data_IF_269426761729
#
_entry.id   IF_269426761729
#
_cell.length_a   1.000
_cell.length_b   1.000
_cell.length_c   1.000
_cell.angle_alpha   90.00
_cell.angle_beta   90.00
_cell.angle_gamma   90.00
#
_symmetry.space_group_name_H-M   'P 1'
#
loop_
_entity.id
_entity.type
_entity.pdbx_description
1 polymer ?
#
# COMPACT_ATOMS: atom_id res chain seq x y z
N UNK A 1 4.52 -15.47 -16.75
CA UNK A 1 3.47 -16.17 -17.12
C UNK A 1 2.28 -15.79 -16.11
N UNK A 2 1.32 -15.35 -16.00
CA UNK A 2 0.28 -15.14 -14.98
C UNK A 2 0.02 -16.64 -14.10
N UNK A 3 0.87 -16.07 -12.35
CA UNK A 3 0.50 -17.25 -11.53
C UNK A 3 -1.50 -17.66 -11.43
N UNK A 4 -1.76 -18.98 -12.54
CA UNK A 4 -2.45 -19.51 -12.05
C UNK A 4 -2.57 -20.99 -10.91
N UNK A 5 -3.72 -20.90 -10.16
CA UNK A 5 -3.54 -22.10 -8.99
C UNK A 5 -4.56 -22.98 -9.80
N UNK A 6 -4.17 -24.47 -9.75
CA UNK A 6 -5.07 -25.53 -9.97
C UNK A 6 -6.08 -25.54 -9.31
N UNK A 7 -7.20 -26.70 -9.53
CA UNK A 7 -8.19 -26.58 -8.45
C UNK A 7 -7.59 -27.85 -7.74
N UNK A 8 -6.37 -27.92 -7.45
CA UNK A 8 -6.20 -28.69 -6.38
C UNK A 8 -4.82 -27.72 -5.38
N UNK A 9 -4.34 -27.19 -5.88
CA UNK A 9 -3.85 -25.82 -5.02
C UNK A 9 -4.73 -24.72 -4.45
N UNK A 10 -5.80 -24.42 -5.01
CA UNK A 10 -7.10 -23.42 -4.71
C UNK A 10 -7.44 -24.22 -3.57
N UNK A 11 -7.85 -25.34 -3.09
CA UNK A 11 -7.98 -26.01 -2.31
C UNK A 11 -7.67 -26.11 -1.21
N UNK A 12 -6.28 -26.58 -1.23
CA UNK A 12 -4.84 -26.75 -0.32
C UNK A 12 -4.97 -25.33 -0.21
N UNK A 13 -4.54 -24.37 -0.38
CA UNK A 13 -4.72 -22.60 0.25
C UNK A 13 -5.84 -22.14 1.10
N UNK A 14 -6.90 -22.49 0.15
CA UNK A 14 -8.05 -22.45 1.06
C UNK A 14 -8.20 -22.63 2.58
N UNK A 15 -8.00 -23.89 2.36
CA UNK A 15 -7.81 -24.30 3.85
C UNK A 15 -7.27 -24.47 4.95
N UNK A 16 -5.84 -23.08 4.29
CA UNK A 16 -4.83 -22.98 5.35
C UNK A 16 -5.97 -21.39 5.70
N UNK A 17 -6.51 -20.85 4.87
CA UNK A 17 -7.32 -19.41 5.32
C UNK A 17 -7.92 -20.10 6.95
N UNK A 18 -8.18 -19.21 7.60
CA UNK A 18 -8.88 -19.26 9.11
C UNK A 18 -10.16 -18.08 8.82
N UNK A 19 -11.60 -18.18 9.82
CA UNK A 19 -12.02 -17.68 9.91
C UNK A 19 -11.94 -17.12 11.39
N UNK A 20 -12.39 -16.46 11.83
CA UNK A 20 -12.39 -15.68 13.62
C UNK A 20 -14.29 -16.06 13.68
N UNK A 21 -14.54 -16.34 14.83
CA UNK A 21 -15.76 -16.46 15.42
C UNK A 21 -15.90 -16.23 16.70
N UNK A 22 -14.75 -15.49 17.47
CA UNK A 22 -14.69 -14.94 18.69
C UNK A 22 -13.39 -13.88 19.04
N UNK A 23 -13.60 -13.30 19.83
CA UNK A 23 -12.04 -12.25 20.32
C UNK A 23 -10.85 -13.73 20.03
N UNK A 24 -9.84 -13.34 19.02
CA UNK A 24 -8.82 -13.37 19.04
C UNK A 24 -7.78 -13.61 20.18
N UNK A 25 -6.66 -13.92 20.12
CA UNK A 25 -5.15 -13.22 20.80
C UNK A 25 -4.66 -13.13 19.54
N UNK A 26 -3.10 -12.59 19.24
CA UNK A 26 -2.29 -11.94 18.48
C UNK A 26 -1.43 -13.09 17.50
N UNK A 27 -0.94 -14.50 18.56
CA UNK A 27 -0.77 -15.50 17.98
C UNK A 27 -2.13 -16.13 16.70
N UNK A 28 -3.24 -16.25 17.55
CA UNK A 28 -4.19 -16.52 16.36
C UNK A 28 -4.53 -15.71 15.24
N UNK A 29 -3.99 -14.56 14.81
CA UNK A 29 -4.08 -13.74 13.71
C UNK A 29 -3.01 -13.61 12.57
N UNK A 30 -1.65 -13.62 13.71
CA UNK A 30 -0.14 -13.10 13.03
C UNK A 30 0.16 -14.60 12.14
N UNK A 31 0.72 -14.06 11.03
CA UNK A 31 0.88 -14.91 9.71
C UNK A 31 -0.33 -15.52 9.06
N UNK A 32 -1.28 -14.86 9.58
CA UNK A 32 -2.34 -15.53 8.77
C UNK A 32 -2.98 -15.19 7.78
N UNK A 33 -3.84 -15.53 7.04
CA UNK A 33 -4.92 -15.35 6.44
C UNK A 33 -6.27 -15.16 6.37
N UNK A 34 -6.67 -14.07 6.90
CA UNK A 34 -8.37 -14.46 6.94
C UNK A 34 -9.42 -13.84 5.92
N UNK A 35 -10.03 -15.36 5.75
CA UNK A 35 -11.20 -15.18 4.93
C UNK A 35 -12.04 -14.77 5.07
N UNK A 36 -12.67 -13.81 5.34
CA UNK A 36 -13.85 -13.17 6.16
C UNK A 36 -14.35 -11.93 5.48
N UNK A 37 -15.18 -11.36 5.42
CA UNK A 37 -15.50 -9.76 5.40
C UNK A 37 -14.50 -8.95 6.68
N UNK A 38 -13.91 -8.35 6.27
CA UNK A 38 -12.98 -7.38 7.49
C UNK A 38 -13.45 -6.88 8.07
N UNK A 39 -14.60 -5.94 8.01
CA UNK A 39 -15.95 -5.25 8.82
C UNK A 39 -15.46 -5.79 9.89
N UNK A 40 -16.16 -7.01 9.43
CA UNK A 40 -16.93 -8.44 10.55
C UNK A 40 -15.43 -9.16 11.28
N UNK A 41 -14.46 -9.62 10.68
CA UNK A 41 -13.44 -9.77 11.44
C UNK A 41 -12.31 -9.03 12.16
N UNK A 42 -12.14 -7.27 11.96
CA UNK A 42 -11.64 -6.46 12.35
C UNK A 42 -12.32 -6.86 14.01
N UNK A 43 -13.67 -6.55 14.11
CA UNK A 43 -14.51 -6.83 15.59
C UNK A 43 -13.83 -8.15 16.54
N UNK A 44 -13.42 -8.91 16.13
CA UNK A 44 -12.81 -10.04 16.69
C UNK A 44 -11.19 -9.58 17.07
N UNK A 45 -10.40 -8.75 16.05
CA UNK A 45 -8.89 -8.57 16.42
C UNK A 45 -8.91 -8.11 17.45
N UNK A 46 -7.46 -8.26 19.07
CA UNK A 46 -7.10 -7.39 19.49
C UNK A 46 -6.77 -5.74 19.45
N UNK A 47 -6.90 -5.26 20.69
CA UNK A 47 -6.76 -4.06 20.72
C UNK A 47 -5.27 -3.45 20.06
N UNK A 48 -4.57 -2.13 19.76
CA UNK A 48 -3.74 -1.70 19.40
C UNK A 48 -2.69 -2.99 19.48
N UNK A 49 -2.75 -3.81 18.51
CA UNK A 49 -1.85 -5.05 17.60
C UNK A 49 -1.28 -4.54 16.00
N UNK A 50 -1.70 -3.94 15.50
CA UNK A 50 -0.87 -3.33 14.34
C UNK A 50 -0.18 -1.96 14.64
N UNK A 51 1.65 -2.67 13.56
CA UNK A 51 2.10 -1.33 13.69
C UNK A 51 1.80 -0.84 12.27
N UNK A 52 2.01 -1.55 10.99
CA UNK A 52 1.36 -0.57 10.02
C UNK A 52 0.22 -1.53 9.28
N UNK A 53 -0.77 -0.62 8.90
CA UNK A 53 -1.46 -0.85 8.06
C UNK A 53 -1.66 -0.23 6.56
N UNK A 54 -1.71 -1.12 5.59
CA UNK A 54 -1.57 -0.97 4.25
C UNK A 54 -2.89 -1.30 3.13
N UNK A 55 -3.60 -0.34 2.93
CA UNK A 55 -5.05 -0.41 2.16
C UNK A 55 -4.90 0.11 0.78
N UNK A 56 -5.26 -0.95 0.33
CA UNK A 56 -6.04 -0.56 -1.20
C UNK A 56 -7.55 -0.97 -1.23
N UNK A 57 -8.27 -0.03 -1.06
CA UNK A 57 -9.63 0.02 -0.69
C UNK A 57 -10.15 -0.01 -2.13
N UNK A 58 -11.75 -0.70 -2.38
CA UNK A 58 -12.57 -0.22 -3.99
C UNK A 58 -12.58 0.51 -3.50
N UNK A 59 -12.08 1.35 -5.04
CA UNK A 59 -11.83 3.13 -5.24
C UNK A 59 -13.89 2.90 -5.73
N UNK A 60 -13.95 4.07 -5.93
CA UNK A 60 -15.39 4.43 -6.75
C UNK A 60 -15.82 4.21 -7.85
N UNK A 61 -15.45 3.12 -7.99
CA UNK A 61 -15.36 2.80 -9.51
C UNK A 61 -16.09 1.20 -9.28
N UNK A 62 -17.23 1.38 -10.52
CA UNK A 62 -17.99 0.04 -10.82
C UNK A 62 -17.60 -1.27 -11.31
N UNK A 63 -16.92 -1.69 -10.80
CA UNK A 63 -15.82 -3.05 -11.03
C UNK A 63 -16.40 -4.58 -9.98
N UNK A 64 -15.84 -5.49 -11.44
CA UNK A 64 -16.49 -6.73 -10.60
C UNK A 64 -15.13 -7.35 -10.37
N UNK A 65 -14.82 -7.73 -9.16
CA UNK A 65 -14.10 -8.68 -8.38
C UNK A 65 -14.61 -10.24 -8.61
N UNK A 66 -15.03 -10.65 -9.44
CA UNK A 66 -15.46 -12.33 -9.41
C UNK A 66 -16.85 -12.37 -8.83
N UNK A 67 -16.55 -12.93 -7.68
CA UNK A 67 -17.90 -13.41 -6.88
C UNK A 67 -18.56 -11.69 -6.15
N UNK A 68 -18.05 -10.73 -6.53
CA UNK A 68 -18.83 -9.63 -5.66
C UNK A 68 -18.32 -8.10 -6.71
N UNK A 69 -19.21 -7.29 -6.77
CA UNK A 69 -19.33 -6.52 -7.28
C UNK A 69 -19.32 -4.77 -6.92
N UNK A 70 -18.13 -4.19 -6.89
CA UNK A 70 -18.21 -2.80 -6.20
C UNK A 70 -19.08 -2.07 -7.25
N UNK A 71 -20.02 -1.30 -6.61
CA UNK A 71 -20.35 -0.29 -7.84
C UNK A 71 -20.31 1.10 -7.17
N UNK A 72 -20.25 1.71 -8.53
CA UNK A 72 -19.72 3.30 -8.17
C UNK A 72 -21.37 3.71 -7.23
N UNK A 73 -20.63 5.16 -6.44
CA UNK A 73 -21.82 5.74 -5.84
C UNK A 73 -21.50 7.29 -6.16
N UNK A 74 -22.47 8.03 -5.53
CA UNK A 74 -22.08 9.47 -5.15
C UNK A 74 -20.85 9.59 -4.34
N UNK A 75 -19.88 10.58 -4.31
CA UNK A 75 -18.67 10.60 -2.84
C UNK A 75 -19.29 10.91 -1.91
N UNK A 76 -20.58 11.03 -1.43
CA UNK A 76 -20.52 10.90 -0.10
C UNK A 76 -21.38 9.77 0.34
N UNK A 77 -21.75 8.95 -0.38
CA UNK A 77 -22.24 7.84 0.06
C UNK A 77 -20.59 7.16 -0.08
N UNK A 78 -19.93 6.96 -0.63
CA UNK A 78 -18.59 6.95 -0.32
C UNK A 78 -17.78 6.95 0.15
N UNK A 79 -17.76 8.43 0.71
CA UNK A 79 -17.31 8.65 2.35
C UNK A 79 -17.63 8.42 3.39
N UNK A 80 -19.40 8.30 3.56
CA UNK A 80 -19.55 7.36 4.44
C UNK A 80 -18.87 5.86 4.85
N UNK A 81 -19.41 5.39 3.72
CA UNK A 81 -18.56 3.88 3.37
C UNK A 81 -16.82 3.67 4.21
N UNK A 82 -16.33 4.99 3.48
CA UNK A 82 -14.96 4.97 4.23
C UNK A 82 -14.33 4.96 5.66
N UNK A 83 -15.95 6.33 6.14
CA UNK A 83 -15.50 6.32 7.53
C UNK A 83 -16.20 4.95 8.15
N UNK A 84 -17.17 4.65 7.67
CA UNK A 84 -17.56 3.37 8.78
C UNK A 84 -16.53 1.76 9.14
N UNK A 85 -15.78 1.45 7.98
CA UNK A 85 -14.36 0.80 7.99
C UNK A 85 -13.16 1.43 8.85
N UNK A 86 -12.82 2.40 8.50
CA UNK A 86 -11.61 3.53 9.07
C UNK A 86 -11.82 3.47 10.72
N UNK A 87 -12.88 3.73 10.63
CA UNK A 87 -13.89 4.06 12.52
C UNK A 87 -13.25 2.83 13.40
N UNK A 88 -13.55 1.82 12.89
CA UNK A 88 -13.39 0.39 13.18
C UNK A 88 -12.01 0.28 13.50
N UNK A 89 -11.17 0.52 12.02
CA UNK A 89 -9.42 -0.22 12.61
C UNK A 89 -9.09 0.46 13.71
N UNK A 90 -9.62 1.99 13.99
CA UNK A 90 -8.78 2.90 14.79
C UNK A 90 -8.22 1.76 16.01
N UNK A 91 -8.87 1.17 16.59
CA UNK A 91 -8.64 0.43 18.00
C UNK A 91 -7.39 -0.45 17.75
N UNK A 92 -7.57 -1.19 16.64
CA UNK A 92 -6.67 -2.49 16.48
C UNK A 92 -5.20 -1.44 16.15
N UNK A 93 -5.00 -0.91 15.76
CA UNK A 93 -3.64 0.31 15.41
C UNK A 93 -2.88 0.60 16.54
N UNK A 94 -1.59 0.44 16.77
CA UNK A 94 -0.93 1.43 18.14
C UNK A 94 -0.63 2.61 18.14
N UNK A 95 -0.31 2.94 19.05
CA UNK A 95 -0.27 4.44 18.90
C UNK A 95 1.11 4.77 17.90
N UNK A 96 1.98 4.18 18.08
CA UNK A 96 2.82 4.74 17.18
C UNK A 96 2.93 4.38 15.43
N UNK A 97 1.80 3.33 15.15
CA UNK A 97 1.15 3.18 13.67
C UNK A 97 1.39 3.86 12.63
N UNK A 98 1.55 3.14 11.72
CA UNK A 98 1.44 4.11 10.40
C UNK A 98 0.39 3.48 9.54
N UNK A 99 -0.27 4.58 8.60
CA UNK A 99 -1.59 3.96 7.80
C UNK A 99 -1.09 4.56 6.64
N UNK A 100 -1.26 3.80 5.24
CA UNK A 100 -1.11 3.99 3.86
C UNK A 100 -2.50 3.40 3.35
N UNK A 101 -2.94 4.67 2.63
CA UNK A 101 -4.77 4.44 2.06
C UNK A 101 -4.30 4.70 0.57
N UNK A 102 -4.43 3.39 -0.83
CA UNK A 102 -4.18 3.67 -1.95
C UNK A 102 -5.58 4.18 -2.63
N UNK A 103 -5.50 5.09 -3.58
CA UNK A 103 -6.92 5.77 -4.20
C UNK A 103 -6.31 6.25 -5.83
N UNK A 104 -7.61 6.04 -6.46
CA UNK A 104 -7.81 6.77 -7.85
C UNK A 104 -7.84 8.27 -7.82
N UNK A 105 -7.51 9.41 -8.63
CA UNK A 105 -7.49 10.70 -8.58
C UNK A 105 -8.85 11.10 -8.00
N UNK A 106 -10.15 10.15 -8.75
CA UNK A 106 -11.47 11.17 -7.90
C UNK A 106 -11.50 10.34 -6.68
N UNK A 107 -11.38 9.57 -6.24
CA UNK A 107 -11.54 8.80 -4.95
C UNK A 107 -10.58 9.55 -4.15
N UNK A 108 -8.95 10.22 -4.50
CA UNK A 108 -8.08 10.87 -3.49
C UNK A 108 -8.80 11.74 -2.31
N UNK A 109 -10.18 12.64 -3.24
CA UNK A 109 -10.21 13.75 -2.35
C UNK A 109 -11.26 13.71 -1.32
N UNK A 110 -11.24 11.95 -1.46
CA UNK A 110 -12.22 11.35 -0.17
C UNK A 110 -11.37 11.06 1.21
N UNK A 111 -10.22 10.88 0.85
CA UNK A 111 -9.45 10.02 1.66
C UNK A 111 -8.49 10.89 2.86
N UNK A 112 -7.95 12.29 2.54
CA UNK A 112 -7.81 12.88 3.65
C UNK A 112 -9.20 13.76 4.29
N UNK A 113 -9.89 13.71 3.91
CA UNK A 113 -11.13 14.22 4.63
C UNK A 113 -11.50 13.18 5.57
N UNK A 114 -11.54 12.08 5.23
CA UNK A 114 -11.82 10.94 6.02
C UNK A 114 -10.84 10.76 7.26
N UNK A 115 -9.81 9.87 6.31
CA UNK A 115 -8.64 9.77 7.13
C UNK A 115 -8.24 10.90 8.51
N UNK A 116 -8.43 11.96 7.97
CA UNK A 116 -8.15 12.79 9.13
C UNK A 116 -8.59 13.06 10.07
N UNK A 117 -9.56 12.68 10.08
CA UNK A 117 -10.29 12.46 11.51
C UNK A 117 -10.27 11.78 12.76
N UNK A 118 -8.99 11.06 11.88
CA UNK A 118 -8.48 9.66 12.67
C UNK A 118 -7.49 9.69 12.89
N UNK A 119 -6.75 9.71 11.95
CA UNK A 119 -5.13 10.46 11.66
C UNK A 119 -4.58 11.50 11.66
N UNK A 120 -2.93 11.29 11.92
CA UNK A 120 -2.10 12.75 11.02
C UNK A 120 -1.86 12.42 9.75
N UNK A 121 -2.24 13.54 8.74
CA UNK A 121 -1.33 13.60 7.52
C UNK A 121 0.06 13.87 7.44
N UNK A 122 0.86 12.42 6.58
CA UNK A 122 2.02 12.64 6.97
C UNK A 122 2.51 13.44 5.68
N UNK A 123 1.81 12.84 4.49
CA UNK A 123 2.28 13.26 3.03
C UNK A 123 1.19 12.34 1.79
N UNK A 124 1.54 12.75 0.59
CA UNK A 124 0.75 12.13 -0.49
C UNK A 124 1.75 12.13 -1.39
N UNK A 125 1.93 10.56 -1.54
CA UNK A 125 2.44 10.05 -2.81
C UNK A 125 2.13 9.54 -3.94
N UNK A 126 2.36 10.43 -5.16
CA UNK A 126 2.07 9.92 -6.42
C UNK A 126 2.73 9.20 -7.46
N UNK A 127 2.11 8.07 -7.59
CA UNK A 127 2.59 6.74 -8.28
C UNK A 127 2.32 6.60 -9.52
N UNK A 128 3.34 7.10 -10.38
CA UNK A 128 3.06 6.74 -11.57
C UNK A 128 2.58 5.04 -12.16
N UNK A 129 1.56 4.71 -12.82
CA UNK A 129 1.28 3.73 -13.62
C UNK A 129 1.08 3.61 -15.02
N UNK A 130 2.30 3.58 -15.76
CA UNK A 130 2.19 3.89 -17.10
C UNK A 130 1.05 3.27 -17.85
N UNK A 131 0.11 2.76 -17.27
CA UNK A 131 -1.24 1.57 -18.26
C UNK A 131 -2.75 2.75 -17.93
N UNK A 132 -2.94 4.01 -18.84
CA UNK A 132 -4.08 3.98 -19.39
C UNK A 132 -4.24 3.94 -20.67
N UNK A 133 -5.42 3.61 -21.23
CA UNK A 133 -5.63 4.29 -22.57
C UNK A 133 -5.73 6.03 -22.87
N UNK A 134 -5.37 6.01 -23.69
CA UNK A 134 -5.51 7.32 -24.29
C UNK A 134 -6.58 8.04 -23.99
N UNK A 135 -7.44 8.88 -23.41
CA UNK A 135 -8.39 9.76 -23.54
C UNK A 135 -8.44 10.70 -24.68
N UNK A 136 -9.29 11.02 -25.72
CA UNK A 136 -9.68 11.74 -26.82
C UNK A 136 -9.65 13.45 -26.18
N UNK A 137 -10.85 13.03 -25.09
CA UNK A 137 -11.11 14.68 -25.05
C UNK A 137 -10.64 14.81 -23.22
N UNK A 138 -9.65 14.46 -23.09
CA UNK A 138 -8.92 14.95 -21.38
C UNK A 138 -7.77 13.93 -21.56
N UNK A 139 -6.99 14.61 -20.32
CA UNK A 139 -5.53 13.83 -20.17
C UNK A 139 -5.93 12.12 -20.08
N UNK A 140 -4.40 11.88 -20.57
CA UNK A 140 -4.32 10.23 -19.97
C UNK A 140 -3.91 10.64 -18.49
N UNK A 141 -5.11 9.54 -17.76
CA UNK A 141 -4.95 9.11 -16.51
C UNK A 141 -3.75 8.01 -16.60
N UNK A 142 -2.56 8.24 -15.61
CA UNK A 142 -1.51 7.28 -15.62
C UNK A 142 -0.84 7.69 -14.00
N UNK A 143 -1.39 8.41 -13.23
CA UNK A 143 -0.96 8.56 -11.46
C UNK A 143 -2.42 7.25 -10.73
N UNK A 144 -1.86 7.31 -9.51
CA UNK A 144 -2.11 6.64 -8.37
C UNK A 144 -1.99 7.29 -7.09
N UNK A 145 -2.64 7.95 -6.24
CA UNK A 145 -2.07 8.33 -4.79
C UNK A 145 -2.49 7.79 -3.64
N UNK A 146 -1.29 7.40 -3.03
CA UNK A 146 -1.06 6.82 -2.01
C UNK A 146 -0.97 7.82 -0.36
N UNK A 147 -1.71 7.47 0.15
CA UNK A 147 -1.71 8.91 1.65
C UNK A 147 -1.28 8.46 2.35
N UNK A 148 -0.24 8.84 3.08
CA UNK A 148 0.80 8.50 4.16
C UNK A 148 0.13 8.95 5.49
N UNK A 149 -0.48 8.57 6.03
CA UNK A 149 -0.96 8.88 7.49
C UNK A 149 -0.10 8.04 9.17
N UNK A 150 -0.26 8.92 9.93
CA UNK A 150 0.14 8.35 11.45
C UNK A 150 -1.15 8.21 12.51
N UNK A 151 -0.81 7.44 13.76
CA UNK A 151 -1.33 7.41 14.79
C UNK A 151 -1.16 8.70 15.40
N UNK A 152 0.08 8.81 15.72
CA UNK A 152 0.55 10.24 16.24
C UNK A 152 1.86 10.71 16.15
N UNK A 153 2.54 11.22 16.24
CA UNK A 153 3.42 12.05 15.90
C UNK A 153 4.80 11.38 16.22
N UNK A 154 4.39 10.04 16.83
CA UNK A 154 5.72 9.33 16.79
C UNK A 154 5.64 7.88 16.44
N UNK A 155 6.51 7.90 14.85
CA UNK A 155 5.81 6.84 14.28
C UNK A 155 7.68 6.23 13.41
N UNK A 156 7.40 4.75 13.05
CA UNK A 156 8.88 4.48 12.66
C UNK A 156 8.44 4.82 10.95
N UNK A 157 9.31 5.41 10.54
CA UNK A 157 10.34 6.10 9.22
C UNK A 157 11.63 5.39 9.06
N UNK A 158 12.04 4.39 8.48
CA UNK A 158 13.67 3.68 8.19
C UNK A 158 13.94 4.64 6.83
N UNK A 159 14.22 5.66 6.66
CA UNK A 159 15.03 6.61 5.61
C UNK A 159 15.75 5.81 4.68
N UNK A 160 16.96 5.47 5.38
CA UNK A 160 17.98 4.52 5.31
C UNK A 160 17.68 3.10 4.07
N UNK A 161 16.73 2.44 4.14
CA UNK A 161 16.18 1.50 3.85
C UNK A 161 15.60 1.79 2.67
N UNK A 162 15.20 2.66 2.70
CA UNK A 162 14.57 3.10 1.32
C UNK A 162 15.53 4.34 0.53
N UNK A 163 16.20 4.48 1.10
CA UNK A 163 17.23 5.42 -0.25
C UNK A 163 17.42 4.53 -1.79
N UNK A 164 17.39 6.13 -2.53
CA UNK A 164 17.43 5.44 -3.61
C UNK A 164 18.81 5.87 -4.46
N UNK A 165 19.40 5.13 -5.33
CA UNK A 165 20.32 5.62 -6.32
C UNK A 165 20.29 6.42 -7.63
N UNK A 166 20.33 7.33 -7.34
CA UNK A 166 20.59 8.40 -8.47
C UNK A 166 21.78 8.38 -9.13
N UNK A 167 22.10 8.76 -10.36
CA UNK A 167 23.10 9.36 -11.01
C UNK A 167 23.22 11.09 -11.28
N UNK A 168 24.81 11.01 -10.74
CA UNK A 168 24.94 12.60 -10.22
C UNK A 168 25.07 13.06 -11.48
N UNK A 169 24.64 14.11 -12.23
CA UNK A 169 24.53 15.11 -13.15
C UNK A 169 26.05 16.04 -12.58
N UNK A 170 25.66 16.77 -11.68
CA UNK A 170 26.43 17.88 -11.54
C UNK A 170 27.20 17.09 -10.07
N UNK A 171 28.47 16.52 -10.05
CA UNK A 171 29.07 16.03 -9.05
C UNK A 171 29.84 17.44 -8.18
N UNK A 172 29.15 17.71 -6.66
CA UNK A 172 30.10 18.54 -6.13
C UNK A 172 31.37 17.79 -5.66
N UNK A 173 32.62 18.34 -4.99
CA UNK A 173 33.67 17.83 -4.57
C UNK A 173 33.90 18.69 -3.08
N UNK A 174 34.84 18.59 -2.26
CA UNK A 174 34.69 19.13 -1.23
C UNK A 174 36.20 19.80 -1.50
N UNK A 175 36.61 20.88 -0.18
CA UNK A 175 37.76 21.12 -0.56
C UNK A 175 39.08 20.77 -1.05
N UNK A 176 39.11 19.47 -0.55
CA UNK A 176 40.35 18.60 -0.36
C UNK A 176 39.96 17.81 -2.60
N UNK A 177 38.80 18.46 -2.57
CA UNK A 177 38.50 17.55 -4.40
C UNK A 177 38.00 16.22 -4.17
N UNK A 178 37.66 15.93 -2.60
CA UNK A 178 36.88 14.45 -2.91
C UNK A 178 35.65 14.81 -3.20
N UNK A 179 35.06 13.35 -3.43
CA UNK A 179 33.50 13.18 -3.84
C UNK A 179 32.69 13.45 -2.34
N UNK A 180 31.78 14.86 -2.52
CA UNK A 180 31.19 15.25 -1.37
C UNK A 180 30.37 14.19 -0.66
N UNK A 181 29.22 13.86 -1.68
CA UNK A 181 27.96 12.69 -1.43
C UNK A 181 27.53 11.77 -2.60
N UNK A 182 28.83 11.58 -3.07
CA UNK A 182 28.35 10.34 -4.68
C UNK A 182 29.71 9.33 -4.47
N UNK A 183 29.56 8.31 -5.41
CA UNK A 183 30.74 7.51 -5.88
C UNK A 183 30.53 7.08 -7.22
N UNK A 184 31.55 6.54 -7.38
CA UNK A 184 31.66 6.34 -9.05
C UNK A 184 31.01 4.81 -8.74
N UNK A 185 30.22 4.22 -9.92
CA UNK A 185 30.54 2.28 -10.51
C UNK A 185 30.55 2.65 -11.51
N UNK A 186 31.95 1.78 -12.09
CA UNK A 186 31.99 1.88 -13.28
C UNK A 186 32.29 3.63 -14.24
N UNK A 187 32.08 3.60 -14.94
CA UNK A 187 32.10 4.70 -15.60
C UNK A 187 30.83 5.67 -15.46
N UNK A 188 30.15 5.61 -14.27
CA UNK A 188 29.14 6.49 -13.82
C UNK A 188 29.06 6.56 -12.27
N UNK A 189 28.41 8.05 -12.01
CA UNK A 189 28.63 8.68 -10.45
C UNK A 189 26.97 8.58 -9.96
N UNK A 190 27.04 8.06 -9.29
CA UNK A 190 25.57 7.73 -8.17
C UNK A 190 26.17 8.42 -6.67
N UNK A 191 24.72 9.29 -6.14
CA UNK A 191 24.55 9.08 -4.81
C UNK A 191 23.71 8.51 -4.37
N UNK A 192 23.54 7.90 -3.03
CA UNK A 192 22.25 7.92 -1.98
C UNK A 192 21.53 9.18 -2.04
N UNK A 193 20.23 9.18 -2.19
CA UNK A 193 19.08 10.45 -2.29
C UNK A 193 18.28 9.91 -1.22
N UNK A 194 17.21 10.86 -0.49
CA UNK A 194 15.78 10.10 -0.04
C UNK A 194 14.93 9.92 -1.06
N UNK A 195 13.61 9.31 -1.30
CA UNK A 195 13.01 8.96 -2.31
C UNK A 195 11.94 10.53 -1.98
N UNK A 196 11.80 10.64 -3.23
CA UNK A 196 10.56 11.44 -3.35
C UNK A 196 9.58 11.11 -3.15
N UNK A 197 8.17 11.72 -3.55
CA UNK A 197 6.74 11.20 -3.07
C UNK A 197 5.50 11.43 -4.32
N UNK A 198 7.13 11.24 -5.24
CA UNK A 198 6.43 10.96 -7.18
C UNK A 198 7.44 9.82 -7.61
N UNK A 199 6.39 8.28 -7.31
CA UNK A 199 7.05 7.50 -7.81
C UNK A 199 7.49 6.75 -9.20
N UNK A 200 7.97 7.24 -10.08
CA UNK A 200 7.73 6.85 -11.70
C UNK A 200 9.11 5.03 -12.00
N UNK A 201 9.45 4.66 -10.62
CA UNK A 201 10.41 3.58 -10.85
C UNK A 201 9.60 2.34 -10.59
N UNK A 202 8.46 2.10 -10.54
CA UNK A 202 7.53 0.98 -10.16
C UNK A 202 6.67 0.92 -11.19
N UNK A 203 6.47 -0.46 -11.63
CA UNK A 203 5.66 -0.68 -13.06
C UNK A 203 4.40 -1.37 -12.57
N UNK A 204 3.49 -1.52 -13.09
CA UNK A 204 2.28 -2.39 -12.51
C UNK A 204 2.93 -3.73 -13.20
N UNK A 205 2.12 -4.84 -12.44
CA UNK A 205 2.46 -6.43 -12.76
C UNK A 205 2.16 -6.98 -14.08
N UNK A 206 2.81 -6.74 -15.00
CA UNK A 206 2.31 -7.12 -16.19
C UNK A 206 2.34 -9.18 -16.33
N UNK A 207 1.88 -9.69 -17.30
CA UNK A 207 1.67 -10.91 -17.82
C UNK A 207 3.16 -11.31 -17.69
N UNK A 208 3.68 -10.89 -18.37
CA UNK A 208 5.68 -11.89 -18.24
C UNK A 208 5.87 -11.74 -16.40
N UNK A 209 5.43 -10.98 -15.32
CA UNK A 209 5.98 -10.94 -14.75
C UNK A 209 6.20 -12.16 -13.62
N UNK A 210 7.09 -12.05 -13.44
CA UNK A 210 6.76 -13.58 -12.00
C UNK A 210 5.93 -13.20 -10.89
N UNK A 211 5.35 -12.00 -10.58
CA UNK A 211 4.44 -11.56 -9.69
C UNK A 211 3.01 -11.57 -10.25
N UNK A 212 2.95 -11.53 -11.43
CA UNK A 212 1.65 -11.56 -12.01
C UNK A 212 0.27 -12.23 -11.76
N UNK A 213 -0.68 -12.02 -10.91
CA UNK A 213 -1.31 -13.08 -10.54
C UNK A 213 -3.19 -12.26 -11.95
N UNK A 214 -3.99 -13.20 -11.71
CA UNK A 214 -5.56 -12.55 -12.33
C UNK A 214 -6.26 -11.38 -11.88
N UNK A 215 -5.77 -11.54 -10.64
CA UNK A 215 -6.38 -10.48 -10.03
C UNK A 215 -6.29 -8.59 -10.53
N UNK A 216 -7.50 -8.02 -10.85
CA UNK A 216 -7.68 -6.98 -11.89
C UNK A 216 -7.15 -5.84 -11.43
N UNK A 217 -6.61 -5.91 -9.99
CA UNK A 217 -6.05 -4.69 -9.63
C UNK A 217 -5.12 -5.00 -8.19
N UNK A 218 -4.55 -5.61 -8.90
CA UNK A 218 -3.04 -6.12 -8.08
C UNK A 218 -1.86 -5.14 -8.46
N UNK A 219 -2.02 -4.51 -6.87
CA UNK A 219 -0.64 -3.79 -6.61
C UNK A 219 1.18 -4.42 -6.66
N UNK A 220 1.78 -3.77 -7.63
CA UNK A 220 3.35 -4.63 -7.22
C UNK A 220 4.04 -4.76 -6.04
N UNK A 221 4.23 -5.63 -6.00
CA UNK A 221 5.35 -6.65 -4.90
C UNK A 221 6.25 -4.67 -4.06
N UNK A 222 6.91 -4.49 -5.44
CA UNK A 222 7.91 -3.45 -4.72
C UNK A 222 7.35 -1.85 -4.62
N UNK A 223 5.67 -2.07 -4.38
CA UNK A 223 5.76 -1.13 -4.08
C UNK A 223 5.49 -1.16 -2.71
N UNK A 224 4.82 -2.30 -2.17
CA UNK A 224 3.89 -3.16 -0.87
C UNK A 224 5.56 -3.34 -0.07
N UNK A 225 6.28 -3.62 -0.45
CA UNK A 225 8.02 -3.87 -0.08
C UNK A 225 8.23 -2.57 0.43
N UNK A 226 7.95 -1.18 -0.30
CA UNK A 226 8.76 0.18 -0.39
C UNK A 226 7.54 0.81 0.89
N UNK A 227 6.75 0.33 0.80
CA UNK A 227 5.52 0.66 1.85
C UNK A 227 6.20 -0.03 3.65
N UNK A 228 6.51 -1.18 3.78
CA UNK A 228 6.78 -1.78 4.46
C UNK A 228 8.11 -1.84 5.23
N UNK A 229 9.30 -1.04 4.27
CA UNK A 229 10.32 -1.45 4.82
C UNK A 229 10.50 0.11 5.80
N UNK A 230 9.86 0.82 4.66
CA UNK A 230 9.48 2.32 5.51
C UNK A 230 9.19 2.50 6.64
N UNK A 231 8.09 1.91 6.83
CA UNK A 231 7.29 2.35 8.32
C UNK A 231 7.12 0.93 8.96
N UNK A 232 8.00 -0.24 9.16
CA UNK A 232 7.53 -1.05 9.85
C UNK A 232 9.35 -1.73 9.96
N UNK A 233 9.41 -2.36 11.32
CA UNK A 233 11.04 -3.00 11.56
C UNK A 233 10.46 -4.74 11.87
N UNK A 234 11.22 -5.29 11.86
CA UNK A 234 11.56 -6.85 12.00
C UNK A 234 10.62 -6.98 13.79
N UNK A 235 9.57 -7.99 13.05
CA UNK A 235 8.84 -8.18 13.97
C UNK A 235 7.54 -7.21 14.24
N UNK A 236 7.04 -6.15 12.94
CA UNK A 236 6.32 -5.52 13.48
C UNK A 236 4.96 -6.30 12.73
N UNK A 237 4.14 -5.72 13.07
CA UNK A 237 2.69 -6.88 12.30
C UNK A 237 2.08 -5.15 11.72
N UNK A 238 1.98 -5.94 10.63
CA UNK A 238 1.50 -5.34 9.04
C UNK A 238 0.56 -5.75 8.85
N UNK A 239 -0.52 -5.29 8.58
CA UNK A 239 -2.25 -5.71 8.16
C UNK A 239 -2.68 -4.82 6.82
N UNK A 240 -3.31 -5.64 5.91
CA UNK A 240 -4.32 -5.22 4.67
C UNK A 240 -5.47 -5.98 4.92
N UNK A 241 -6.47 -4.68 5.23
CA UNK A 241 -7.86 -5.39 4.77
C UNK A 241 -8.55 -5.87 3.75
N UNK A 242 -7.82 -5.28 2.75
CA UNK A 242 -8.04 -5.55 1.56
C UNK A 242 -7.40 -6.73 0.47
N UNK A 243 -6.77 -7.07 1.12
CA UNK A 243 -5.56 -8.25 0.53
C UNK A 243 -5.59 -8.64 -1.15
N UNK A 244 -7.01 -8.41 -1.36
CA UNK A 244 -7.04 -9.10 -3.22
C UNK A 244 -6.67 -10.24 -3.37
N UNK A 245 -4.89 -10.22 -3.96
CA UNK A 245 -4.45 -11.49 -4.72
C UNK A 245 -3.34 -12.03 -3.68
N UNK A 246 -3.29 -11.46 -2.44
CA UNK A 246 -1.85 -11.68 -1.46
C UNK A 246 -1.29 -11.15 -1.36
#
# INVERSE_FOLDING_TARGET
KTIELSPKEQKFYAARCIKLKAKAAPEDIFDKTIYQDSLRAIDFFPDKCVDLMVVDPPYNLTKNFGRSTFKETDLDSYKKWLNKWLKKTVRVLKDKASVYICSDWKTSIAIPEIAGKYFILQNRISWEREKGRGAQNNWKNCLEDIWFFTVSREYTFNLEAVKIQKEVIAPYRDSSGAPKDWFENGNKRYRLTHPSNVWTDISIPFWSMPENTPHPTQKPEKLIAKLILASSNPGDVVFDPFLGSG
#
